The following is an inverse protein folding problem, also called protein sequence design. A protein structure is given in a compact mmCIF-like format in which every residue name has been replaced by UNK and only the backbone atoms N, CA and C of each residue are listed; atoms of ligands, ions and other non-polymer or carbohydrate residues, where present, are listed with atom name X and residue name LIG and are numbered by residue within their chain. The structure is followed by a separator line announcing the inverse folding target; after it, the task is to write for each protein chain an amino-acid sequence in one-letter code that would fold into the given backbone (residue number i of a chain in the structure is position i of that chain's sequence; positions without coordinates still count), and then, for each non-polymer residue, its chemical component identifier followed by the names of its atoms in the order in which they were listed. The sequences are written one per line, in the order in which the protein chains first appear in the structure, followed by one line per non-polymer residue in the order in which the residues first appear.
data_IF_490533634888
#
_entry.id   IF_490533634888
#
_cell.length_a   1.000
_cell.length_b   1.000
_cell.length_c   1.000
_cell.angle_alpha   90.00
_cell.angle_beta   90.00
_cell.angle_gamma   90.00
#
_symmetry.space_group_name_H-M   'P 1'
#
loop_
_entity.id
_entity.type
_entity.pdbx_description
1 polymer ?
#
# COMPACT_ATOMS: atom_id res chain seq x y z
N UNK A 1 24.53 6.49 -14.49
CA UNK A 1 23.83 6.42 -13.39
C UNK A 1 22.35 6.39 -12.50
N UNK A 2 22.59 5.47 -11.97
CA UNK A 2 20.89 5.00 -11.55
C UNK A 2 20.02 6.31 -11.27
N UNK A 3 18.91 6.86 -11.37
CA UNK A 3 17.87 7.89 -10.68
C UNK A 3 17.72 7.53 -9.51
N UNK A 4 18.55 8.45 -8.40
CA UNK A 4 17.95 8.11 -6.92
C UNK A 4 16.85 8.81 -6.53
N UNK A 5 15.96 8.09 -5.99
CA UNK A 5 14.65 8.74 -5.63
C UNK A 5 15.21 10.01 -4.27
N UNK A 6 14.40 11.37 -4.30
CA UNK A 6 14.18 12.28 -3.14
C UNK A 6 13.94 11.86 -1.96
N UNK A 7 14.57 12.44 -0.79
CA UNK A 7 14.34 12.18 0.78
C UNK A 7 12.52 12.67 0.78
N UNK A 8 11.88 11.48 1.51
CA UNK A 8 10.68 11.57 1.70
C UNK A 8 9.49 11.13 0.88
N UNK A 9 8.35 11.45 0.18
CA UNK A 9 7.01 10.52 -0.41
C UNK A 9 7.43 10.44 -1.68
N UNK A 10 7.01 9.39 -2.17
CA UNK A 10 7.76 9.16 -3.75
C UNK A 10 6.58 10.31 -4.70
N UNK A 11 7.20 10.36 -6.04
CA UNK A 11 6.03 10.85 -6.42
C UNK A 11 4.97 10.28 -6.90
N UNK A 12 4.04 11.01 -7.08
CA UNK A 12 2.63 10.22 -7.19
C UNK A 12 2.12 9.24 -8.42
N UNK A 13 2.88 9.82 -9.87
CA UNK A 13 2.66 9.25 -10.68
C UNK A 13 2.91 7.73 -11.06
N UNK A 14 5.07 8.13 -10.40
CA UNK A 14 5.38 6.51 -9.89
C UNK A 14 4.78 5.77 -9.04
N UNK A 15 4.07 6.18 -7.88
CA UNK A 15 3.12 5.52 -6.87
C UNK A 15 1.97 4.72 -7.36
N UNK A 16 1.39 5.32 -8.38
CA UNK A 16 0.33 5.00 -8.84
C UNK A 16 0.51 3.82 -10.14
N UNK A 17 1.93 3.89 -10.84
CA UNK A 17 2.13 3.06 -11.66
C UNK A 17 2.51 1.32 -10.94
N UNK A 18 3.33 1.82 -9.56
CA UNK A 18 3.81 0.91 -9.00
C UNK A 18 2.98 -0.20 -8.24
N UNK A 19 1.66 1.11 -7.72
CA UNK A 19 0.18 0.02 -7.09
C UNK A 19 -0.29 -0.99 -8.42
N UNK A 20 -0.60 0.54 -9.70
CA UNK A 20 -1.00 -0.96 -11.00
C UNK A 20 -0.49 -1.97 -11.46
N UNK A 21 0.84 -2.21 -11.40
CA UNK A 21 1.81 -3.30 -11.40
C UNK A 21 1.77 -4.71 -10.49
N UNK A 22 1.87 -3.79 -9.20
CA UNK A 22 1.96 -4.65 -8.22
C UNK A 22 0.62 -5.17 -6.77
N UNK A 23 -0.27 -4.40 -7.02
CA UNK A 23 -1.24 -4.57 -6.76
C UNK A 23 -2.21 -5.80 -7.44
N UNK A 24 -2.43 -6.57 -6.26
CA UNK A 24 -2.89 -8.19 -6.77
C UNK A 24 -4.25 -7.59 -6.50
N UNK A 25 -5.22 -8.06 -7.91
CA UNK A 25 -6.60 -8.03 -7.91
C UNK A 25 -6.88 -9.67 -6.99
N UNK A 26 -7.77 -8.85 -6.08
CA UNK A 26 -8.54 -9.94 -5.68
C UNK A 26 -9.92 -9.72 -5.38
N UNK A 27 -10.96 -10.34 -5.80
CA UNK A 27 -12.27 -10.23 -6.00
C UNK A 27 -12.67 -9.80 -4.47
N UNK A 28 -12.12 -10.27 -3.53
CA UNK A 28 -12.85 -9.99 -2.18
C UNK A 28 -12.21 -8.86 -1.48
N UNK A 29 -11.33 -8.07 -2.30
CA UNK A 29 -10.40 -6.34 -2.05
C UNK A 29 -11.95 -6.01 -2.69
N UNK A 30 -12.68 -5.43 -1.68
CA UNK A 30 -13.54 -4.37 -1.85
C UNK A 30 -12.54 -2.92 -2.14
N UNK A 31 -11.71 -2.52 -1.40
CA UNK A 31 -11.28 -1.34 -1.42
C UNK A 31 -9.81 -1.66 -1.58
N UNK A 32 -8.69 -1.59 -2.93
CA UNK A 32 -7.51 -2.23 -2.78
C UNK A 32 -6.42 -1.03 -2.91
N UNK A 33 -5.22 -1.20 -3.30
CA UNK A 33 -4.29 -0.02 -2.97
C UNK A 33 -4.54 1.24 -4.19
N UNK A 34 -4.24 2.33 -3.74
CA UNK A 34 -4.98 3.29 -4.12
C UNK A 34 -4.15 4.73 -3.70
N UNK A 35 -4.04 5.69 -4.40
CA UNK A 35 -3.84 7.08 -4.00
C UNK A 35 -4.95 7.36 -3.10
N UNK A 36 -4.98 8.15 -1.85
CA UNK A 36 -5.27 8.42 -0.90
C UNK A 36 -6.19 7.19 0.08
N UNK A 37 -6.19 6.19 -0.55
CA UNK A 37 -6.48 5.11 0.59
C UNK A 37 -5.72 4.79 1.52
N UNK A 38 -6.11 4.50 2.49
CA UNK A 38 -5.60 4.42 4.46
C UNK A 38 -5.35 3.52 4.70
N UNK A 39 -6.60 2.35 4.02
CA UNK A 39 -6.89 0.93 4.53
C UNK A 39 -7.04 0.55 3.74
N UNK A 40 -6.68 -1.33 3.23
CA UNK A 40 -7.75 -2.31 2.69
C UNK A 40 -8.49 -2.57 2.83
N UNK A 41 -9.95 -2.61 2.39
CA UNK A 41 -11.48 -3.20 2.89
C UNK A 41 -11.39 -4.81 2.20
N UNK A 42 -12.03 -5.81 3.17
CA UNK A 42 -11.61 -7.03 2.67
C UNK A 42 -13.09 -7.48 2.93
N UNK A 43 -13.92 -8.66 2.06
CA UNK A 43 -15.24 -9.32 1.88
C UNK A 43 -15.16 -10.51 2.78
N UNK A 44 -15.72 -10.65 3.98
CA UNK A 44 -16.31 -11.55 4.88
C UNK A 44 -17.47 -12.41 4.26
N UNK A 45 -18.27 -12.46 3.85
CA UNK A 45 -19.24 -12.79 3.12
C UNK A 45 -20.52 -11.93 4.05
N UNK A 46 -20.06 -12.11 5.53
CA UNK A 46 -21.26 -11.34 6.64
C UNK A 46 -20.62 -9.90 7.16
N UNK A 47 -19.70 -10.02 6.66
CA UNK A 47 -18.45 -8.20 7.50
C UNK A 47 -17.32 -8.23 5.96
N UNK A 48 -16.79 -6.98 6.76
CA UNK A 48 -15.78 -6.11 6.22
C UNK A 48 -14.52 -6.23 7.54
N UNK A 49 -13.27 -7.43 6.91
CA UNK A 49 -12.36 -6.40 7.72
C UNK A 49 -11.81 -5.39 7.05
N UNK A 50 -11.48 -4.27 7.69
CA UNK A 50 -10.66 -2.95 7.54
C UNK A 50 -9.50 -3.32 8.15
N UNK A 51 -8.14 -2.96 7.22
CA UNK A 51 -6.39 -3.33 7.71
C UNK A 51 -6.08 -2.58 7.35
N UNK A 52 -5.22 -1.97 7.85
CA UNK A 52 -3.90 -0.93 7.63
C UNK A 52 -2.63 -1.40 8.04
N UNK A 53 -1.75 -1.06 7.35
CA UNK A 53 -0.61 -1.15 7.71
C UNK A 53 0.62 0.35 7.81
N UNK A 54 1.62 0.60 8.44
CA UNK A 54 2.26 2.06 8.49
C UNK A 54 3.50 1.53 8.86
N UNK A 55 4.21 1.23 7.89
CA UNK A 55 5.58 0.21 8.35
C UNK A 55 6.42 1.32 8.57
N UNK A 56 7.30 0.67 9.97
CA UNK A 56 8.72 2.05 9.57
C UNK A 56 9.68 1.45 8.95
N UNK A 57 10.37 1.57 8.45
CA UNK A 57 11.54 1.56 7.37
C UNK A 57 12.41 1.55 7.79
N UNK A 58 13.33 0.67 7.88
CA UNK A 58 15.19 0.69 8.28
C UNK A 58 14.71 0.43 9.69
N UNK A 59 14.35 0.21 10.50
CA UNK A 59 14.16 -0.48 11.90
C UNK A 59 14.52 -1.52 11.52
N UNK A 60 15.98 -1.92 12.04
CA UNK A 60 16.67 -3.49 12.21
C UNK A 60 16.23 -4.14 13.19
N UNK A 61 15.92 -3.26 14.69
CA UNK A 61 15.59 -3.96 15.72
C UNK A 61 14.82 -3.09 16.52
N UNK A 62 13.14 -3.48 17.45
CA UNK A 62 12.70 -2.95 18.07
C UNK A 62 11.58 -2.55 17.22
N UNK A 63 11.20 -3.52 15.73
CA UNK A 63 9.95 -3.35 14.94
C UNK A 63 8.68 -3.67 15.95
N UNK A 64 7.69 -2.54 16.00
CA UNK A 64 6.29 -2.96 16.81
C UNK A 64 5.45 -1.91 17.02
#
# INVERSE_FOLDING_TARGET
MGKVFPVGKLDLDLLMDLLARYGSANERVVVGPGIGEDAAVIDFGDRYLVAKTDPITFATDEIG
#
